data_IF_045687969901
#
_entry.id   IF_045687969901
#
_cell.length_a   1.000
_cell.length_b   1.000
_cell.length_c   1.000
_cell.angle_alpha   90.00
_cell.angle_beta   90.00
_cell.angle_gamma   90.00
#
_symmetry.space_group_name_H-M   'P 1'
#
loop_
_entity.id
_entity.type
_entity.pdbx_description
1 polymer ?
#
# COMPACT_ATOMS: atom_id res chain seq x y z
N UNK A 1 -21.51 30.85 -45.55
CA UNK A 1 -19.69 30.20 -44.91
C UNK A 1 -20.48 29.89 -43.71
N UNK A 2 -20.49 28.72 -43.65
CA UNK A 2 -21.60 28.01 -42.21
C UNK A 2 -19.95 27.96 -41.62
N UNK A 3 -19.99 28.27 -39.86
CA UNK A 3 -19.27 27.92 -39.43
C UNK A 3 -19.41 26.57 -38.54
N UNK A 4 -18.06 25.78 -38.13
CA UNK A 4 -18.08 24.50 -37.47
C UNK A 4 -19.03 23.12 -37.74
N UNK A 5 -18.59 21.90 -37.33
CA UNK A 5 -18.22 21.52 -35.72
C UNK A 5 -16.66 21.26 -35.02
N UNK A 6 -16.62 21.99 -34.18
CA UNK A 6 -15.52 21.45 -33.46
C UNK A 6 -16.30 19.84 -33.00
N UNK A 7 -15.51 18.89 -33.28
CA UNK A 7 -15.28 17.66 -32.98
C UNK A 7 -14.45 17.49 -31.49
N UNK A 8 -14.60 17.98 -30.40
CA UNK A 8 -13.67 17.86 -29.04
C UNK A 8 -13.71 15.93 -28.88
N UNK A 9 -12.63 15.03 -29.12
CA UNK A 9 -12.59 13.87 -28.94
C UNK A 9 -12.16 13.82 -27.47
N UNK A 10 -13.12 13.89 -26.36
CA UNK A 10 -12.82 13.44 -24.98
C UNK A 10 -12.92 12.55 -25.32
N UNK A 11 -11.71 12.22 -25.01
CA UNK A 11 -11.34 10.60 -24.16
C UNK A 11 -11.52 10.26 -22.84
N UNK A 12 -12.24 9.29 -22.67
CA UNK A 12 -12.92 9.42 -20.87
C UNK A 12 -11.72 9.41 -19.97
N UNK A 13 -11.25 10.76 -19.94
CA UNK A 13 -10.35 10.48 -19.02
C UNK A 13 -10.77 9.66 -17.27
N UNK A 14 -10.87 8.79 -17.38
CA UNK A 14 -11.18 7.78 -15.73
C UNK A 14 -10.20 8.45 -15.17
N UNK A 15 -11.19 9.84 -14.28
CA UNK A 15 -10.63 9.91 -13.14
C UNK A 15 -10.20 8.20 -12.08
N UNK A 16 -9.66 8.04 -11.92
CA UNK A 16 -9.59 6.96 -10.54
C UNK A 16 -9.36 7.35 -9.27
N UNK A 17 -11.01 7.41 -8.88
CA UNK A 17 -10.78 8.62 -8.01
C UNK A 17 -10.28 7.62 -6.62
N UNK A 18 -9.50 7.81 -5.30
CA UNK A 18 -9.00 7.45 -4.51
C UNK A 18 -9.41 6.60 -3.36
N UNK A 19 -10.48 5.69 -3.21
CA UNK A 19 -11.25 5.00 -2.29
C UNK A 19 -10.70 5.59 -1.25
N UNK A 20 -11.90 5.88 -0.04
CA UNK A 20 -10.80 6.20 1.91
C UNK A 20 -11.56 5.15 2.08
N UNK A 21 -10.71 4.68 2.79
CA UNK A 21 -11.02 2.84 3.66
C UNK A 21 -11.28 3.29 4.91
N UNK A 22 -10.16 4.48 5.21
CA UNK A 22 -10.04 4.75 7.11
C UNK A 22 -9.55 3.47 7.36
N UNK A 23 -10.16 3.51 8.74
CA UNK A 23 -9.50 2.25 9.71
C UNK A 23 -10.43 0.73 9.17
N UNK A 24 -11.23 0.84 8.14
CA UNK A 24 -11.78 -0.95 7.86
C UNK A 24 -11.15 -1.42 7.22
N UNK A 25 -10.94 -2.48 7.53
CA UNK A 25 -9.90 -3.39 7.08
C UNK A 25 -10.24 -4.36 5.80
N UNK A 26 -12.05 -4.38 5.78
CA UNK A 26 -12.56 -5.77 4.75
C UNK A 26 -12.55 -4.70 3.62
N UNK A 27 -12.94 -3.37 3.95
CA UNK A 27 -12.64 -2.46 2.73
C UNK A 27 -12.06 -2.53 1.94
N UNK A 28 -10.74 -2.35 2.29
CA UNK A 28 -9.18 -2.22 1.93
C UNK A 28 -9.23 -3.89 1.26
N UNK A 29 -9.57 -4.58 1.60
CA UNK A 29 -9.21 -5.87 1.29
C UNK A 29 -9.92 -5.83 -0.06
N UNK A 30 -11.12 -5.55 -0.25
CA UNK A 30 -12.26 -5.72 -1.45
C UNK A 30 -11.65 -4.97 -2.37
N UNK A 31 -10.91 -3.75 -1.98
CA UNK A 31 -10.36 -2.76 -3.18
C UNK A 31 -8.93 -3.53 -3.69
N UNK A 32 -8.33 -4.26 -3.00
CA UNK A 32 -7.16 -4.72 -3.20
C UNK A 32 -7.56 -6.26 -4.11
N UNK A 33 -8.58 -6.93 -3.12
CA UNK A 33 -8.75 -7.99 -4.18
C UNK A 33 -8.49 -7.36 -5.88
N UNK A 34 -9.72 -6.64 -5.90
CA UNK A 34 -9.81 -5.94 -7.50
C UNK A 34 -8.46 -5.17 -8.09
N UNK A 35 -7.30 -4.56 -6.93
CA UNK A 35 -6.05 -4.00 -7.21
C UNK A 35 -6.57 -2.48 -7.50
N UNK A 36 -7.56 -1.89 -7.27
CA UNK A 36 -8.30 -0.47 -7.37
C UNK A 36 -7.94 0.36 -6.46
N UNK A 37 -7.51 1.86 -6.30
CA UNK A 37 -7.15 3.13 -5.96
C UNK A 37 -7.97 2.96 -4.73
N UNK A 38 -7.07 2.64 -3.38
CA UNK A 38 -7.70 2.76 -2.07
C UNK A 38 -6.55 3.22 -1.27
N UNK A 39 -7.28 4.43 0.12
CA UNK A 39 -6.20 4.22 1.47
C UNK A 39 -6.76 3.59 2.68
N UNK A 40 -6.48 3.22 3.24
CA UNK A 40 -6.62 2.64 5.07
C UNK A 40 -5.28 3.35 5.77
N UNK A 41 -5.82 3.34 6.62
CA UNK A 41 -5.25 3.31 8.16
C UNK A 41 -5.17 2.10 8.99
N UNK A 42 -4.22 1.60 9.31
CA UNK A 42 -4.02 0.37 10.49
C UNK A 42 -3.20 0.94 11.85
N UNK A 43 -3.36 0.12 12.88
CA UNK A 43 -2.49 0.02 13.63
C UNK A 43 -2.52 -1.36 14.09
N UNK A 44 -0.72 -1.42 13.71
CA UNK A 44 -0.64 -2.46 13.94
C UNK A 44 0.18 -3.20 15.09
N UNK A 45 0.53 -4.05 15.38
CA UNK A 45 1.59 -4.40 16.54
C UNK A 45 2.79 -5.32 16.32
N UNK A 46 4.03 -4.78 16.88
CA UNK A 46 4.70 -5.53 16.78
C UNK A 46 5.55 -5.60 17.92
N UNK A 47 5.73 -6.84 18.57
CA UNK A 47 6.29 -6.82 19.79
C UNK A 47 5.46 -5.90 20.94
N UNK A 48 6.51 -4.87 21.65
CA UNK A 48 6.40 -3.80 22.68
C UNK A 48 6.05 -2.89 21.63
N UNK A 49 5.65 -2.76 20.34
CA UNK A 49 5.53 -1.43 19.61
C UNK A 49 4.01 -1.00 18.95
N UNK A 50 3.74 -0.16 19.47
CA UNK A 50 2.16 0.14 18.26
C UNK A 50 2.85 1.10 16.68
N UNK A 51 2.28 0.42 15.69
CA UNK A 51 2.54 1.17 14.31
C UNK A 51 1.36 1.51 13.82
N UNK A 52 1.43 2.84 14.05
CA UNK A 52 0.10 3.30 13.06
C UNK A 52 0.86 3.49 11.34
N UNK A 53 0.31 2.57 10.64
CA UNK A 53 0.38 2.72 9.27
C UNK A 53 -0.36 3.14 8.12
N UNK A 54 -0.33 3.95 7.28
CA UNK A 54 -1.10 4.21 6.05
C UNK A 54 -0.39 3.09 5.11
N UNK A 55 -2.02 2.90 4.64
CA UNK A 55 -1.33 1.99 3.25
C UNK A 55 -2.23 2.40 2.37
N UNK A 56 -1.48 2.20 0.70
CA UNK A 56 -2.22 2.94 -0.52
C UNK A 56 -1.81 1.79 -1.76
N UNK A 57 -3.28 1.64 -2.24
CA UNK A 57 -3.42 0.51 -3.31
C UNK A 57 -3.01 1.68 -4.47
N UNK A 58 -2.09 1.63 -5.56
CA UNK A 58 -1.43 2.55 -6.61
C UNK A 58 -2.23 1.90 -7.76
N UNK A 59 -2.92 0.52 -8.28
CA UNK A 59 -3.18 -0.16 -8.78
C UNK A 59 -2.49 -0.93 -9.84
N UNK A 60 -3.00 -1.32 -11.19
CA UNK A 60 -1.98 -2.39 -11.65
C UNK A 60 -0.88 -2.31 -12.28
N UNK A 61 0.41 -2.76 -12.45
CA UNK A 61 1.64 -2.29 -12.88
C UNK A 61 2.09 -3.60 -13.05
N UNK A 62 2.35 -4.43 -14.54
CA UNK A 62 3.41 -5.18 -15.32
C UNK A 62 2.40 -6.80 -14.55
N UNK A 63 1.45 -6.87 -14.44
CA UNK A 63 0.56 -8.18 -13.53
C UNK A 63 0.94 -8.55 -11.89
N UNK A 64 1.29 -6.88 -11.48
CA UNK A 64 1.66 -6.59 -9.79
C UNK A 64 0.78 -5.67 -9.39
N UNK A 65 0.14 -5.76 -8.55
CA UNK A 65 -0.67 -5.33 -7.48
C UNK A 65 0.31 -3.79 -6.54
N UNK A 66 -0.06 -2.67 -6.56
CA UNK A 66 1.08 -1.63 -6.12
C UNK A 66 0.53 -1.45 -5.12
N UNK A 67 1.42 -1.77 -4.00
CA UNK A 67 0.87 -1.24 -2.55
C UNK A 67 2.17 -0.16 -1.91
N UNK A 68 1.57 0.93 -1.52
CA UNK A 68 2.41 1.32 -0.53
C UNK A 68 1.90 1.70 1.38
N UNK A 69 2.90 1.26 2.08
CA UNK A 69 2.80 1.51 2.94
C UNK A 69 3.96 2.59 3.39
N UNK A 70 3.43 3.81 4.68
CA UNK A 70 3.87 4.47 5.01
C UNK A 70 3.57 4.61 6.61
N UNK A 71 4.65 4.54 7.30
CA UNK A 71 4.96 4.58 8.82
C UNK A 71 4.75 6.20 9.51
N UNK A 72 3.11 6.22 10.15
CA UNK A 72 2.88 7.23 10.36
C UNK A 72 3.33 7.69 12.29
N UNK A 73 2.89 6.80 12.88
CA UNK A 73 3.39 6.67 13.92
C UNK A 73 4.06 5.88 14.77
N UNK A 74 5.02 5.30 15.91
CA UNK A 74 5.76 4.57 16.50
C UNK A 74 5.46 4.52 17.54
N UNK A 75 5.26 3.45 18.59
CA UNK A 75 4.50 3.89 20.21
C UNK A 75 5.66 2.44 20.77
N UNK A 76 6.26 2.93 22.02
CA UNK A 76 7.25 4.12 22.13
C UNK A 76 8.16 4.26 21.11
N UNK A 77 7.82 5.69 20.70
CA UNK A 77 8.82 6.47 19.95
C UNK A 77 10.23 5.92 20.51
N UNK A 78 10.51 4.94 20.09
CA UNK A 78 12.67 4.42 20.39
C UNK A 78 13.26 5.22 19.47
N UNK A 79 13.09 5.40 18.00
CA UNK A 79 13.49 5.61 16.67
C UNK A 79 12.56 6.49 16.41
N UNK A 80 13.86 7.78 15.18
CA UNK A 80 13.27 8.10 14.23
C UNK A 80 12.27 8.25 12.64
N UNK A 81 11.64 6.71 12.71
CA UNK A 81 11.29 5.95 11.41
C UNK A 81 10.07 6.74 10.92
N UNK A 82 9.30 7.47 11.71
CA UNK A 82 7.90 7.78 10.78
C UNK A 82 8.17 8.28 9.84
N UNK A 83 7.10 8.23 8.68
CA UNK A 83 7.55 8.86 7.63
C UNK A 83 7.92 8.35 6.40
N UNK A 84 9.19 7.10 7.06
CA UNK A 84 9.51 6.11 5.96
C UNK A 84 8.28 5.52 5.56
N UNK A 85 8.69 4.65 4.31
CA UNK A 85 7.44 4.14 3.00
C UNK A 85 8.62 2.25 3.03
N UNK A 86 7.45 1.81 2.38
CA UNK A 86 7.78 0.94 1.81
C UNK A 86 6.49 0.40 0.43
N UNK A 87 7.23 0.24 -0.73
CA UNK A 87 6.27 0.00 -2.02
C UNK A 87 6.20 -1.72 -2.39
N UNK A 88 5.35 -2.00 -2.15
CA UNK A 88 5.10 -3.83 -2.47
C UNK A 88 4.32 -3.62 -3.81
N UNK A 89 5.25 -5.22 -4.39
CA UNK A 89 4.48 -5.62 -5.75
C UNK A 89 4.04 -6.85 -5.22
N UNK A 90 2.59 -7.16 -5.33
CA UNK A 90 2.24 -8.14 -5.07
C UNK A 90 1.56 -8.75 -6.31
N UNK A 91 1.92 -9.94 -6.78
CA UNK A 91 1.36 -10.70 -8.06
C UNK A 91 0.07 -10.55 -7.78
N UNK A 92 -0.77 -10.33 -9.28
CA UNK A 92 -2.26 -10.21 -8.91
C UNK A 92 -2.53 -11.64 -8.52
N UNK A 93 -2.21 -12.64 -9.08
CA UNK A 93 -2.69 -14.29 -8.46
C UNK A 93 -2.29 -14.33 -6.97
N UNK A 94 -1.50 -13.89 -6.32
CA UNK A 94 -1.43 -13.72 -4.74
C UNK A 94 -2.20 -12.75 -4.36
N UNK A 95 -3.51 -11.75 -4.55
CA UNK A 95 -4.01 -11.06 -3.73
C UNK A 95 -4.92 -11.37 -3.08
N UNK A 96 -5.79 -12.79 -2.95
CA UNK A 96 -6.67 -13.75 -1.91
C UNK A 96 -5.55 -13.29 -0.50
N UNK A 97 -4.97 -14.26 -0.95
CA UNK A 97 -3.73 -14.35 -0.01
C UNK A 97 -2.38 -13.43 0.90
N UNK A 98 -3.11 -11.86 -0.02
CA UNK A 98 -2.06 -11.05 0.26
C UNK A 98 -1.01 -10.93 1.81
N UNK A 99 -2.21 -11.17 2.80
CA UNK A 99 -1.51 -10.99 4.10
C UNK A 99 -0.24 -12.29 4.12
N UNK A 100 -0.79 -13.13 4.13
CA UNK A 100 0.53 -14.39 4.10
C UNK A 100 1.90 -13.91 2.99
N UNK A 101 1.57 -13.65 1.74
CA UNK A 101 2.56 -13.27 0.53
C UNK A 101 3.13 -12.00 1.43
N UNK A 102 2.45 -10.99 2.37
CA UNK A 102 3.96 -10.20 2.50
C UNK A 102 4.14 -10.10 3.65
N UNK A 103 3.84 -11.45 4.68
CA UNK A 103 4.14 -12.07 5.79
C UNK A 103 5.58 -12.60 5.41
N UNK A 104 5.62 -13.34 4.34
CA UNK A 104 6.88 -14.42 3.96
C UNK A 104 7.42 -13.60 3.21
N UNK A 105 7.29 -13.00 2.45
CA UNK A 105 7.89 -12.29 1.00
C UNK A 105 8.44 -10.50 1.29
N UNK A 106 7.58 -10.04 2.21
CA UNK A 106 8.18 -8.62 2.25
C UNK A 106 9.44 -8.12 2.18
N UNK A 107 10.21 -8.86 2.46
CA UNK A 107 11.79 -8.43 1.97
C UNK A 107 12.05 -8.19 0.83
N UNK A 108 11.96 -9.20 0.37
CA UNK A 108 11.68 -9.49 -1.06
C UNK A 108 11.31 -8.43 -2.29
N UNK A 109 10.17 -8.44 -1.75
CA UNK A 109 8.84 -8.17 -2.94
C UNK A 109 8.42 -6.45 -2.41
N UNK A 110 8.97 -6.26 -1.44
CA UNK A 110 8.69 -4.63 -1.18
C UNK A 110 9.94 -3.67 -1.18
N UNK A 111 10.06 -2.68 -1.57
CA UNK A 111 11.29 -1.74 -1.85
C UNK A 111 11.09 -0.48 -1.01
N UNK A 112 12.19 0.17 -0.35
CA UNK A 112 12.54 1.85 0.46
C UNK A 112 12.78 1.59 1.71
N UNK A 113 12.86 2.58 2.74
CA UNK A 113 13.35 2.81 3.86
C UNK A 113 12.71 2.16 5.21
N UNK A 114 11.29 1.97 4.95
CA UNK A 114 10.54 1.20 5.96
C UNK A 114 10.71 -0.52 6.04
N UNK A 115 11.26 -1.06 4.78
CA UNK A 115 11.83 -2.41 4.78
C UNK A 115 12.96 -3.01 5.31
N UNK A 116 14.13 -1.89 5.39
CA UNK A 116 15.42 -1.65 5.89
C UNK A 116 15.04 -1.59 7.13
N UNK A 117 14.18 -1.50 7.82
CA UNK A 117 14.23 -1.56 9.47
C UNK A 117 13.15 -3.03 9.40
N UNK A 118 12.03 -3.43 8.47
CA UNK A 118 11.84 -5.06 8.73
C UNK A 118 12.57 -5.70 8.73
N UNK A 119 14.02 -6.09 7.91
CA UNK A 119 15.46 -6.36 7.76
C UNK A 119 16.12 -6.50 9.21
N UNK A 120 16.50 -5.01 9.89
CA UNK A 120 16.71 -5.07 11.24
C UNK A 120 16.17 -5.46 12.15
N UNK A 121 14.68 -5.52 12.49
CA UNK A 121 14.08 -6.00 13.43
C UNK A 121 13.81 -8.06 13.63
N UNK A 122 14.19 -8.17 12.23
CA UNK A 122 13.79 -9.83 11.70
C UNK A 122 15.26 -9.63 11.85
N UNK A 123 16.37 -9.73 12.14
CA UNK A 123 17.57 -9.75 12.64
C UNK A 123 17.61 -9.64 14.05
N UNK A 124 17.42 -8.76 14.82
CA UNK A 124 16.99 -8.47 16.51
C UNK A 124 15.80 -9.68 16.93
N UNK A 125 14.52 -9.68 16.39
CA UNK A 125 13.76 -10.83 16.62
C UNK A 125 14.19 -12.41 16.83
N UNK A 126 15.42 -12.84 16.65
CA UNK A 126 16.03 -14.07 16.71
C UNK A 126 16.79 -14.03 18.63
N UNK A 127 15.89 -13.85 19.48
CA UNK A 127 15.70 -14.06 20.86
C UNK A 127 14.74 -15.42 21.52
#
# INVERSE_FOLDING_TARGET
MNLQPNALGTEPQTSFELYDCKSNPECFVEKLENCSLAKALFIEKFNNFNLTISAQIYGVENNYCKIKFKLIKLEPKIINIEGKWALCKIPLEDLKNYQSYLKEKRIDVCEGPLVEMFKLYKAFGKQ
#
